data_IF_016655575274
#
_entry.id   IF_016655575274
#
_cell.length_a   1.000
_cell.length_b   1.000
_cell.length_c   1.000
_cell.angle_alpha   90.00
_cell.angle_beta   90.00
_cell.angle_gamma   90.00
#
_symmetry.space_group_name_H-M   'P 1'
#
loop_
_entity.id
_entity.type
_entity.pdbx_description
1 polymer ?
#
# COMPACT_ATOMS: atom_id res chain seq x y z
N UNK A 1 48.15 -0.90 34.83
CA UNK A 1 47.28 -1.02 35.52
C UNK A 1 46.20 0.61 35.65
N UNK A 2 45.69 1.25 35.17
CA UNK A 2 44.48 0.52 34.75
C UNK A 2 43.62 1.28 33.56
N UNK A 3 42.64 0.33 32.70
CA UNK A 3 42.05 0.92 31.68
C UNK A 3 40.35 1.12 32.53
N UNK A 4 40.05 1.91 31.06
CA UNK A 4 38.47 2.02 31.07
C UNK A 4 37.61 2.80 31.75
N UNK A 5 37.62 4.45 31.15
CA UNK A 5 36.36 5.48 30.88
C UNK A 5 36.48 5.16 29.05
N UNK A 6 35.82 5.14 28.19
CA UNK A 6 35.68 5.20 27.50
C UNK A 6 34.11 4.51 26.32
N UNK A 7 33.04 4.21 27.17
CA UNK A 7 32.03 3.74 26.95
C UNK A 7 30.49 4.10 27.55
N UNK A 8 29.57 4.46 26.48
CA UNK A 8 28.42 5.10 27.26
C UNK A 8 27.93 6.36 27.10
N UNK A 9 27.57 6.81 25.97
CA UNK A 9 27.06 8.32 25.31
C UNK A 9 26.24 8.17 24.10
N UNK A 10 25.91 6.92 24.28
CA UNK A 10 24.95 6.90 22.81
C UNK A 10 23.81 5.93 23.52
N UNK A 11 22.72 6.08 24.03
CA UNK A 11 21.41 5.85 23.36
C UNK A 11 20.31 7.05 24.07
N UNK A 12 20.08 7.91 23.29
CA UNK A 12 19.19 8.89 23.72
C UNK A 12 18.37 9.25 22.07
N UNK A 13 18.39 8.65 21.42
CA UNK A 13 17.42 9.12 20.17
C UNK A 13 16.28 7.88 19.54
N UNK A 14 16.15 7.16 20.82
CA UNK A 14 15.26 5.86 20.79
C UNK A 14 13.66 6.08 20.70
N UNK A 15 13.77 7.82 21.28
CA UNK A 15 12.39 8.03 21.96
C UNK A 15 12.09 9.33 21.16
N UNK A 16 11.13 8.80 20.13
CA UNK A 16 9.75 9.90 19.79
C UNK A 16 9.26 9.63 18.58
N UNK A 17 9.57 8.59 17.98
CA UNK A 17 8.81 7.94 16.78
C UNK A 17 7.48 7.26 18.03
N UNK A 18 6.32 7.72 18.40
CA UNK A 18 5.07 7.10 18.36
C UNK A 18 4.84 6.39 17.08
N UNK A 19 4.96 5.65 17.66
CA UNK A 19 4.75 4.38 16.21
C UNK A 19 2.86 4.42 16.69
N UNK A 20 2.43 5.04 15.75
CA UNK A 20 1.25 5.07 15.57
C UNK A 20 1.22 4.05 15.05
N UNK A 21 0.69 3.03 15.79
CA UNK A 21 0.12 1.24 14.97
C UNK A 21 -0.63 2.10 14.24
N UNK A 22 -0.45 1.69 12.69
CA UNK A 22 -1.92 1.59 11.85
C UNK A 22 -2.66 0.94 11.82
N UNK A 23 -3.38 1.34 13.02
CA UNK A 23 -4.31 0.35 13.11
C UNK A 23 -5.96 0.60 12.19
N UNK A 24 -5.77 0.28 10.67
CA UNK A 24 -6.89 0.89 10.08
C UNK A 24 -8.25 0.40 10.78
N UNK A 25 -9.22 1.25 10.91
CA UNK A 25 -10.78 0.98 10.72
C UNK A 25 -11.26 -0.30 9.90
N UNK A 26 -11.89 -1.05 10.16
CA UNK A 26 -12.41 -1.97 8.81
C UNK A 26 -12.50 -1.13 7.41
N UNK A 27 -13.17 -0.13 7.54
CA UNK A 27 -13.88 0.83 6.48
C UNK A 27 -12.60 1.24 5.44
N UNK A 28 -11.47 1.78 6.35
CA UNK A 28 -10.44 2.76 5.81
C UNK A 28 -9.35 1.38 5.01
N UNK A 29 -9.69 -0.06 5.76
CA UNK A 29 -8.63 -1.22 5.29
C UNK A 29 -9.33 -1.45 3.82
N UNK A 30 -10.90 -1.28 3.99
CA UNK A 30 -11.65 -1.74 2.56
C UNK A 30 -11.07 -0.57 1.50
N UNK A 31 -11.63 0.59 2.27
CA UNK A 31 -11.33 1.71 1.11
C UNK A 31 -9.46 1.83 0.66
N UNK A 32 -8.41 1.17 1.88
CA UNK A 32 -7.09 0.86 0.69
C UNK A 32 -7.28 -0.04 -0.40
N UNK A 33 -7.90 -1.35 0.01
CA UNK A 33 -7.78 -2.25 -1.22
C UNK A 33 -8.61 -2.13 -2.24
N UNK A 34 -9.66 -1.14 -2.30
CA UNK A 34 -9.85 -0.76 -2.92
C UNK A 34 -9.38 0.25 -4.29
N UNK A 35 -8.49 1.09 -3.54
CA UNK A 35 -7.36 2.15 -4.31
C UNK A 35 -6.85 1.23 -4.49
N UNK A 36 -5.80 0.00 -3.99
CA UNK A 36 -5.00 -0.43 -4.65
C UNK A 36 -5.67 -1.26 -5.59
N UNK A 37 -7.01 -1.71 -6.21
CA UNK A 37 -7.13 -2.03 -7.41
C UNK A 37 -7.28 -1.31 -8.40
N UNK A 38 -7.75 0.35 -7.94
CA UNK A 38 -7.86 1.93 -8.90
C UNK A 38 -6.13 2.03 -9.63
N UNK A 39 -5.26 2.00 -8.02
CA UNK A 39 -3.70 2.01 -8.43
C UNK A 39 -3.57 0.84 -9.83
N UNK A 40 -3.06 -0.44 -9.74
CA UNK A 40 -3.47 -1.37 -10.41
C UNK A 40 -3.96 -1.25 -12.13
N UNK A 41 -5.81 -0.91 -12.27
CA UNK A 41 -6.04 -0.47 -13.25
C UNK A 41 -5.22 0.39 -14.55
N UNK A 42 -5.13 1.57 -13.15
CA UNK A 42 -4.33 2.92 -13.87
C UNK A 42 -2.68 2.09 -14.20
N UNK A 43 -2.14 1.36 -13.32
CA UNK A 43 -0.72 1.07 -13.98
C UNK A 43 -0.76 0.22 -15.39
N UNK A 44 -2.12 -0.58 -15.50
CA UNK A 44 -1.85 -0.87 -16.46
C UNK A 44 -2.91 -0.45 -18.04
N UNK A 45 -3.05 1.02 -17.62
CA UNK A 45 -3.37 1.32 -18.61
C UNK A 45 -4.73 1.42 -19.02
N UNK A 46 -5.85 1.18 -18.11
CA UNK A 46 -7.10 0.40 -18.49
C UNK A 46 -8.03 1.93 -18.01
N UNK A 47 -7.39 3.24 -17.40
CA UNK A 47 -7.99 4.06 -16.78
C UNK A 47 -7.51 5.12 -17.20
N UNK A 48 -8.19 6.28 -17.91
CA UNK A 48 -7.68 7.80 -18.16
C UNK A 48 -7.87 8.64 -16.82
N UNK A 49 -6.92 9.74 -17.00
CA UNK A 49 -6.46 10.17 -15.92
C UNK A 49 -7.99 10.96 -15.30
N UNK A 50 -8.36 11.31 -15.85
CA UNK A 50 -9.96 11.45 -15.40
C UNK A 50 -10.86 10.24 -14.76
N UNK A 51 -10.52 9.26 -15.19
CA UNK A 51 -11.13 8.07 -14.63
C UNK A 51 -10.52 7.41 -13.45
N UNK A 52 -9.37 7.78 -13.43
CA UNK A 52 -8.56 7.72 -12.53
C UNK A 52 -8.70 8.21 -11.29
N UNK A 53 -8.68 9.94 -11.36
CA UNK A 53 -9.33 11.07 -10.72
C UNK A 53 -10.94 10.80 -9.67
N UNK A 54 -11.62 10.13 -10.82
CA UNK A 54 -13.01 10.19 -10.22
C UNK A 54 -13.00 8.85 -9.41
N UNK A 55 -12.77 7.97 -9.48
CA UNK A 55 -12.69 6.59 -8.61
C UNK A 55 -11.88 6.91 -7.45
N UNK A 56 -11.16 7.50 -7.52
CA UNK A 56 -9.97 7.70 -6.46
C UNK A 56 -10.51 8.43 -5.32
N UNK A 57 -11.23 9.84 -5.95
CA UNK A 57 -12.13 10.42 -5.13
C UNK A 57 -13.27 9.56 -4.32
N UNK A 58 -14.18 8.80 -5.40
CA UNK A 58 -15.59 7.92 -4.99
C UNK A 58 -14.63 7.01 -3.80
N UNK A 59 -13.29 6.58 -4.11
CA UNK A 59 -12.75 5.80 -2.68
C UNK A 59 -12.69 6.54 -1.28
N UNK A 60 -12.55 7.79 -1.85
CA UNK A 60 -12.40 8.33 -0.82
C UNK A 60 -12.81 9.37 0.12
N UNK A 61 -14.06 9.25 -0.67
CA UNK A 61 -15.10 10.14 0.20
C UNK A 61 -15.41 9.26 1.49
N UNK A 62 -16.00 10.93 1.89
CA UNK A 62 -16.31 10.71 3.56
C UNK A 62 -15.21 10.34 4.40
N UNK A 63 -13.75 10.32 4.11
CA UNK A 63 -12.84 10.30 5.14
C UNK A 63 -12.20 11.27 5.05
N UNK A 64 -11.31 11.48 6.07
CA UNK A 64 -10.61 12.65 6.35
C UNK A 64 -9.27 12.68 5.71
N UNK A 65 -8.04 13.50 5.97
CA UNK A 65 -6.85 14.07 5.35
C UNK A 65 -6.22 13.08 5.97
N UNK A 66 -6.32 12.70 7.15
CA UNK A 66 -5.25 11.90 7.84
C UNK A 66 -5.34 10.26 7.03
N UNK A 67 -6.59 10.01 7.62
CA UNK A 67 -7.52 9.18 7.37
C UNK A 67 -7.15 8.31 5.20
N UNK A 68 -7.56 9.63 4.79
CA UNK A 68 -6.86 9.30 3.39
C UNK A 68 -5.25 8.93 3.12
N UNK A 69 -4.48 10.06 3.74
CA UNK A 69 -3.12 9.71 3.20
C UNK A 69 -2.86 7.96 3.98
N UNK A 70 -3.18 7.56 5.13
CA UNK A 70 -3.00 6.60 5.51
C UNK A 70 -3.79 5.11 4.40
N UNK A 71 -4.71 5.56 4.13
CA UNK A 71 -5.41 4.78 3.18
C UNK A 71 -4.42 4.56 1.63
N UNK A 72 -4.27 5.84 1.68
CA UNK A 72 -3.09 5.64 -0.01
C UNK A 72 -1.67 5.22 0.32
N UNK A 73 -0.92 5.30 1.52
CA UNK A 73 -0.10 5.16 1.98
C UNK A 73 -0.15 3.28 2.28
N UNK A 74 -1.06 2.89 2.83
CA UNK A 74 -1.74 1.14 2.95
C UNK A 74 -1.96 0.63 1.19
N UNK A 75 -2.43 1.07 0.50
CA UNK A 75 -2.84 0.76 -1.09
C UNK A 75 -1.45 0.82 -1.72
N UNK A 76 -0.85 2.06 -1.64
CA UNK A 76 0.58 1.72 -2.40
C UNK A 76 1.71 0.81 -2.09
N UNK A 77 1.73 0.64 -0.63
CA UNK A 77 2.13 -0.84 -0.18
C UNK A 77 1.61 -2.50 -0.60
N UNK A 78 0.49 -2.32 -0.77
CA UNK A 78 -0.06 -3.22 -1.12
C UNK A 78 0.26 -3.77 -2.73
N UNK A 79 -0.23 -2.18 -3.36
CA UNK A 79 -0.02 -2.75 -4.77
C UNK A 79 1.82 -2.92 -5.32
N UNK A 80 2.39 -2.06 -4.24
CA UNK A 80 3.87 -1.89 -4.59
C UNK A 80 4.73 -3.35 -4.42
N UNK A 81 4.08 -3.86 -3.96
CA UNK A 81 4.46 -5.37 -3.18
C UNK A 81 4.04 -6.69 -4.58
N UNK A 82 2.78 -6.37 -5.30
CA UNK A 82 2.56 -6.94 -6.82
C UNK A 82 3.85 -6.48 -7.38
N UNK A 83 3.90 -5.19 -7.85
CA UNK A 83 5.21 -4.86 -8.68
C UNK A 83 6.00 -4.95 -8.90
N UNK A 84 6.80 -5.16 -7.19
CA UNK A 84 8.37 -5.38 -6.82
C UNK A 84 8.63 -6.23 -6.75
N UNK A 85 8.11 -7.46 -6.61
CA UNK A 85 7.84 -8.77 -6.01
C UNK A 85 8.13 -9.05 -7.54
N UNK A 86 7.93 -8.59 -8.97
CA UNK A 86 8.29 -9.32 -10.06
C UNK A 86 9.35 -8.94 -10.73
N UNK A 87 10.38 -8.06 -10.00
CA UNK A 87 11.84 -7.81 -10.71
C UNK A 87 12.86 -8.72 -10.51
N UNK A 88 12.37 -9.54 -11.79
CA UNK A 88 13.21 -10.32 -12.15
C UNK A 88 13.60 -9.29 -13.93
N UNK A 89 14.99 -8.25 -13.72
CA UNK A 89 16.00 -8.02 -14.60
C UNK A 89 15.47 -7.41 -15.68
N UNK A 90 15.48 -6.33 -15.57
CA UNK A 90 15.89 -5.02 -16.15
C UNK A 90 15.98 -2.86 -15.43
N UNK A 91 16.91 -2.77 -14.79
CA UNK A 91 16.92 -1.14 -14.73
C UNK A 91 16.29 -0.40 -15.77
N UNK A 92 16.63 -0.43 -16.93
CA UNK A 92 16.01 0.70 -17.78
C UNK A 92 14.90 0.48 -17.94
N UNK A 93 13.60 -0.30 -17.74
CA UNK A 93 12.09 -0.09 -17.50
C UNK A 93 11.64 1.00 -16.38
N UNK A 94 11.74 1.99 -16.65
CA UNK A 94 10.52 2.79 -15.75
C UNK A 94 9.28 2.63 -15.88
N UNK A 95 8.52 1.35 -16.35
CA UNK A 95 7.54 1.13 -16.21
C UNK A 95 7.17 0.05 -15.79
N UNK A 96 5.89 -0.89 -15.56
CA UNK A 96 5.20 -1.93 -15.42
C UNK A 96 6.29 -3.39 -16.21
N UNK A 97 7.08 -4.14 -15.39
CA UNK A 97 7.68 -5.18 -15.89
C UNK A 97 6.32 -6.24 -16.78
N UNK A 98 7.27 -6.73 -18.00
CA UNK A 98 5.67 -8.18 -18.21
C UNK A 98 5.11 -8.93 -17.26
N UNK A 99 6.21 -9.30 -16.41
CA UNK A 99 5.53 -9.95 -14.85
C UNK A 99 4.53 -9.28 -14.18
N UNK A 100 5.07 -7.88 -13.86
CA UNK A 100 4.63 -7.32 -13.09
C UNK A 100 2.84 -6.93 -13.74
N UNK A 101 2.91 -6.73 -14.94
CA UNK A 101 1.77 -6.63 -15.55
C UNK A 101 0.66 -8.21 -15.47
N UNK A 102 1.22 -9.10 -15.53
CA UNK A 102 0.99 -10.38 -14.77
C UNK A 102 0.29 -10.32 -13.83
N UNK A 103 1.09 -10.18 -12.70
CA UNK A 103 0.64 -10.11 -11.95
C UNK A 103 -0.73 -9.38 -11.30
N UNK A 104 -0.47 -8.19 -12.09
CA UNK A 104 -1.48 -6.69 -11.67
C UNK A 104 -2.74 -7.46 -12.11
N UNK A 105 -2.42 -8.32 -13.58
CA UNK A 105 -4.06 -9.16 -13.98
C UNK A 105 -4.75 -9.94 -13.24
N UNK A 106 -3.30 -10.85 -12.71
CA UNK A 106 -3.81 -11.42 -11.54
C UNK A 106 -4.63 -11.51 -10.76
N UNK A 107 -4.29 -10.05 -9.98
CA UNK A 107 -4.71 -9.34 -8.83
C UNK A 107 -6.30 -8.96 -8.96
N UNK A 108 -6.19 -8.08 -10.08
CA UNK A 108 -7.73 -7.49 -10.82
C UNK A 108 -8.52 -8.49 -11.13
N UNK A 109 -8.10 -9.98 -11.40
CA UNK A 109 -8.99 -11.10 -11.61
C UNK A 109 -9.53 -11.53 -10.13
N UNK A 110 -8.29 -11.17 -9.38
CA UNK A 110 -8.86 -11.99 -7.66
C UNK A 110 -10.16 -11.49 -7.08
N UNK A 111 -10.51 -11.89 -6.06
CA UNK A 111 -11.97 -10.97 -5.14
C UNK A 111 -11.39 -10.30 -4.63
N UNK A 112 -10.05 -9.48 -4.47
CA UNK A 112 -9.92 -8.64 -4.15
C UNK A 112 -10.48 -7.53 -4.28
N UNK A 113 -10.40 -7.58 -6.21
CA UNK A 113 -11.05 -6.62 -6.45
C UNK A 113 -12.54 -6.59 -7.35
N UNK A 114 -13.18 -8.22 -7.17
CA UNK A 114 -14.31 -7.76 -6.94
C UNK A 114 -15.42 -7.39 -6.02
N UNK A 115 -16.75 -6.70 -5.98
CA UNK A 115 -17.41 -6.16 -4.81
C UNK A 115 -18.19 -7.44 -4.15
N UNK A 116 -17.93 -7.10 -2.70
CA UNK A 116 -18.05 -8.15 -1.90
C UNK A 116 -17.42 -8.90 -1.10
N UNK A 117 -16.53 -8.16 -0.72
CA UNK A 117 -15.06 -8.61 0.35
C UNK A 117 -15.91 -8.31 1.98
N UNK A 118 -16.74 -7.82 2.10
CA UNK A 118 -17.63 -8.15 3.46
C UNK A 118 -17.71 -8.84 4.40
N UNK A 119 -17.28 -9.99 4.36
CA UNK A 119 -17.42 -11.18 5.13
C UNK A 119 -16.25 -12.27 4.34
N UNK A 120 -15.20 -11.88 5.81
CA UNK A 120 -14.29 -12.88 6.05
C UNK A 120 -14.26 -12.77 7.94
N UNK A 121 -15.58 -13.84 8.23
CA UNK A 121 -15.24 -13.67 9.86
C UNK A 121 -14.09 -14.80 10.03
N UNK A 122 -13.40 -14.40 10.59
CA UNK A 122 -12.56 -16.09 10.91
C UNK A 122 -13.40 -16.31 12.19
N UNK A 123 -13.54 -17.68 12.07
CA UNK A 123 -13.96 -18.31 12.78
C UNK A 123 -12.81 -18.60 14.13
N UNK A 124 -12.76 -18.21 15.07
CA UNK A 124 -11.27 -18.64 16.06
C UNK A 124 -12.32 -19.32 16.85
#
# INVERSE_FOLDING_TARGET
MKAIVRICLIPLLAYTAQGVALSFAPEEFQASRKLACVLAQQSLGQLSEAEYGEKTHTVLDGFDEVERDNILAQAVGYYGGLVFSAAGEDPASAGISAAGALKLQGFLASSTCVEGYNKVTLRL
#
